data_IF_213486138287
#
_entry.id   IF_213486138287
#
_cell.length_a   1.000
_cell.length_b   1.000
_cell.length_c   1.000
_cell.angle_alpha   90.00
_cell.angle_beta   90.00
_cell.angle_gamma   90.00
#
_symmetry.space_group_name_H-M   'P 1'
#
loop_
_entity.id
_entity.type
_entity.pdbx_description
1 polymer ?
#
# COMPACT_ATOMS: atom_id res chain seq x y z
N UNK A 1 15.44 -14.33 -10.42
CA UNK A 1 14.93 -15.26 -9.38
C UNK A 1 14.70 -16.22 -9.66
N UNK A 2 14.76 -17.09 -10.16
CA UNK A 2 14.34 -18.76 -10.16
C UNK A 2 14.42 -19.87 -9.08
N UNK A 3 13.76 -20.02 -8.20
CA UNK A 3 13.13 -20.94 -7.59
C UNK A 3 13.95 -22.34 -7.83
N UNK A 4 14.47 -23.32 -7.42
CA UNK A 4 15.16 -24.09 -7.56
C UNK A 4 13.71 -25.59 -8.34
N UNK A 5 14.04 -26.44 -9.16
CA UNK A 5 12.95 -27.12 -9.31
C UNK A 5 12.13 -27.75 -8.80
N UNK A 6 12.63 -28.31 -7.52
CA UNK A 6 11.83 -28.63 -6.27
C UNK A 6 10.48 -27.39 -5.36
N UNK A 7 11.13 -25.83 -5.66
CA UNK A 7 10.28 -25.03 -5.07
C UNK A 7 10.79 -24.66 -3.70
N UNK A 8 11.03 -25.35 -2.71
CA UNK A 8 10.88 -25.47 -1.89
C UNK A 8 12.20 -24.49 -1.10
N UNK A 9 13.18 -24.06 -1.60
CA UNK A 9 14.36 -23.32 -1.36
C UNK A 9 13.67 -21.41 -1.38
N UNK A 10 12.64 -21.09 -1.61
CA UNK A 10 12.45 -19.67 -2.12
C UNK A 10 12.55 -19.12 -0.50
N UNK A 11 12.92 -19.60 1.07
CA UNK A 11 12.75 -18.82 2.20
C UNK A 11 14.65 -18.64 2.30
N UNK A 12 15.55 -19.45 1.51
CA UNK A 12 17.08 -19.10 1.39
C UNK A 12 17.02 -18.11 0.45
N UNK A 13 16.31 -17.72 -0.82
CA UNK A 13 16.28 -16.22 -1.77
C UNK A 13 15.54 -15.14 -0.82
N UNK A 14 14.82 -15.12 0.66
CA UNK A 14 14.05 -13.93 0.98
C UNK A 14 15.03 -12.91 1.43
N UNK A 15 16.18 -13.12 2.05
CA UNK A 15 17.30 -12.75 2.18
C UNK A 15 17.46 -11.10 1.21
N UNK A 16 17.80 -11.82 0.07
CA UNK A 16 18.31 -11.21 -1.18
C UNK A 16 17.15 -10.62 -2.02
N UNK A 17 15.85 -11.24 -1.98
CA UNK A 17 14.70 -10.98 -2.64
C UNK A 17 14.22 -9.25 -1.73
N UNK A 18 14.20 -9.52 -0.40
CA UNK A 18 14.01 -8.36 0.57
C UNK A 18 14.98 -7.15 0.53
N UNK A 19 16.37 -7.58 -0.30
CA UNK A 19 17.63 -6.55 -0.09
C UNK A 19 17.39 -5.93 -1.29
N UNK A 20 16.61 -6.49 -2.39
CA UNK A 20 16.51 -6.60 -4.01
C UNK A 20 15.40 -5.07 -3.89
N UNK A 21 14.00 -5.98 -3.51
CA UNK A 21 12.50 -4.78 -2.76
C UNK A 21 13.32 -3.75 -2.20
N UNK A 22 13.85 -3.90 -1.43
CA UNK A 22 14.71 -2.20 -0.54
C UNK A 22 15.26 -1.34 -0.97
N UNK A 23 16.14 -1.93 -2.02
CA UNK A 23 17.07 -1.22 -2.94
C UNK A 23 16.30 -0.56 -4.58
N UNK A 24 15.32 -1.34 -5.08
CA UNK A 24 14.76 -1.08 -6.02
C UNK A 24 13.49 0.55 -6.23
N UNK A 25 13.49 1.31 -6.82
CA UNK A 25 12.99 2.29 -6.94
C UNK A 25 11.32 1.90 -7.22
N UNK A 26 10.79 2.40 -6.39
CA UNK A 26 9.13 2.06 -6.09
C UNK A 26 8.55 3.06 -6.88
N UNK A 27 7.54 2.55 -7.80
CA UNK A 27 6.63 3.90 -8.80
C UNK A 27 5.98 4.57 -7.82
N UNK A 28 5.65 4.99 -6.68
CA UNK A 28 4.69 5.74 -6.72
C UNK A 28 5.69 6.61 -5.31
N UNK A 29 6.94 6.49 -5.17
CA UNK A 29 8.06 7.61 -4.44
C UNK A 29 8.62 7.78 -5.00
N UNK A 30 9.31 7.29 -6.26
CA UNK A 30 10.52 7.54 -7.52
C UNK A 30 11.89 7.22 -6.60
N UNK A 31 11.76 6.59 -5.54
CA UNK A 31 12.60 6.15 -4.68
C UNK A 31 12.56 5.04 -3.95
N UNK A 32 13.70 4.32 -3.75
CA UNK A 32 13.93 3.45 -3.15
C UNK A 32 13.59 2.97 -1.85
N UNK A 33 12.86 2.44 -0.56
CA UNK A 33 12.78 2.42 0.82
C UNK A 33 14.24 2.97 1.39
N UNK A 34 14.74 1.95 1.17
CA UNK A 34 16.60 2.07 1.63
C UNK A 34 16.78 3.91 2.04
N UNK A 35 16.90 4.28 0.27
CA UNK A 35 16.58 6.08 0.43
C UNK A 35 16.01 6.77 1.28
N UNK A 36 14.78 6.59 0.97
CA UNK A 36 14.26 7.12 2.23
C UNK A 36 14.11 7.34 3.76
N UNK A 37 14.59 5.98 3.97
CA UNK A 37 15.35 6.05 5.68
C UNK A 37 16.56 6.42 5.46
N UNK A 38 17.92 5.89 4.88
CA UNK A 38 19.09 6.17 5.25
C UNK A 38 19.54 7.64 4.41
N UNK A 39 18.88 7.87 3.29
CA UNK A 39 19.40 9.09 2.21
C UNK A 39 20.83 8.33 1.81
N UNK A 40 21.03 6.93 1.14
CA UNK A 40 21.59 6.51 0.70
C UNK A 40 21.49 5.10 0.52
N UNK A 41 21.34 4.65 -0.61
CA UNK A 41 21.25 3.31 -1.46
C UNK A 41 22.44 2.41 -1.14
N UNK A 42 22.45 0.77 -0.52
CA UNK A 42 23.93 0.41 -0.75
C UNK A 42 24.17 -0.05 -2.37
N UNK A 43 25.44 0.25 -2.24
CA UNK A 43 25.83 -0.69 -4.06
C UNK A 43 26.60 -1.66 -3.36
N UNK A 44 26.50 -2.78 -3.99
CA UNK A 44 27.59 -4.21 -4.23
C UNK A 44 29.07 -4.14 -4.22
N UNK A 45 29.53 -2.72 -4.75
CA UNK A 45 30.66 -2.64 -4.92
C UNK A 45 31.44 -1.53 -3.95
N UNK A 46 30.24 -1.25 -2.92
CA UNK A 46 31.46 0.22 -2.20
C UNK A 46 30.60 -0.50 -0.76
N UNK A 47 30.91 -1.52 0.27
CA UNK A 47 30.77 -1.84 1.49
C UNK A 47 31.92 -1.28 2.12
N UNK A 48 32.21 0.19 1.18
CA UNK A 48 33.58 0.80 2.03
C UNK A 48 32.33 2.11 2.84
N UNK A 49 31.90 2.20 4.20
CA UNK A 49 31.82 3.00 4.90
C UNK A 49 32.22 3.90 5.46
N UNK A 50 32.83 4.70 4.32
CA UNK A 50 33.15 6.31 4.72
C UNK A 50 32.52 6.79 5.56
N UNK A 51 33.06 6.90 7.22
CA UNK A 51 32.72 7.68 8.37
C UNK A 51 32.93 9.17 8.57
N UNK A 52 33.20 9.56 7.12
CA UNK A 52 33.47 10.90 7.42
C UNK A 52 32.70 11.43 6.52
N UNK A 53 31.42 11.75 7.16
CA UNK A 53 30.21 13.02 6.80
C UNK A 53 29.71 13.56 7.59
N UNK A 54 30.05 15.08 7.78
CA UNK A 54 29.43 15.58 8.97
C UNK A 54 27.87 15.65 8.79
N UNK A 55 27.44 14.64 10.47
CA UNK A 55 25.75 14.60 10.41
C UNK A 55 24.96 15.20 10.21
N UNK A 56 25.65 16.93 10.24
CA UNK A 56 24.64 18.25 9.74
C UNK A 56 23.94 18.30 8.49
N UNK A 57 25.16 17.62 7.58
CA UNK A 57 25.01 17.92 6.39
C UNK A 57 23.63 17.09 5.41
N UNK A 58 24.26 15.92 6.50
CA UNK A 58 23.02 14.30 5.67
C UNK A 58 21.89 14.54 6.08
N UNK A 59 21.62 15.14 7.56
CA UNK A 59 20.17 15.37 8.21
C UNK A 59 19.52 16.18 7.38
N UNK A 60 19.52 17.38 6.90
CA UNK A 60 18.93 18.41 6.11
C UNK A 60 18.84 18.19 4.80
N UNK A 61 19.86 17.07 4.25
CA UNK A 61 19.26 16.58 2.74
C UNK A 61 18.41 15.27 3.09
N UNK A 62 18.28 14.24 4.09
CA UNK A 62 17.69 13.66 4.28
C UNK A 62 16.05 14.35 4.80
N UNK A 63 15.74 15.38 5.22
CA UNK A 63 14.69 16.01 5.36
C UNK A 63 14.30 16.58 3.97
N UNK A 64 15.11 17.12 3.14
CA UNK A 64 14.39 17.77 2.02
C UNK A 64 13.95 16.34 0.97
N UNK A 65 14.60 14.92 0.85
CA UNK A 65 13.95 14.17 0.62
C UNK A 65 12.98 13.31 0.75
N UNK A 66 12.89 13.10 2.41
CA UNK A 66 11.51 12.86 2.79
C UNK A 66 10.25 13.57 2.65
N UNK A 67 10.93 15.43 2.31
CA UNK A 67 9.54 16.34 2.17
C UNK A 67 9.26 15.40 0.88
N UNK A 68 10.57 15.57 -0.16
CA UNK A 68 9.64 14.96 -1.57
C UNK A 68 9.18 14.09 -1.90
N UNK A 69 9.40 12.91 -1.16
CA UNK A 69 8.51 11.38 -1.03
C UNK A 69 7.68 11.99 -0.67
N UNK A 70 7.20 12.20 0.47
CA UNK A 70 5.89 12.72 0.73
C UNK A 70 4.91 13.32 0.11
N UNK A 71 5.38 14.13 -1.03
CA UNK A 71 4.73 14.99 -2.08
C UNK A 71 4.16 13.90 -3.20
N UNK A 72 5.17 13.07 -3.48
CA UNK A 72 4.83 12.21 -4.58
C UNK A 72 3.88 11.44 -4.03
N UNK A 73 4.20 10.76 -2.88
CA UNK A 73 3.15 10.02 -2.63
C UNK A 73 2.00 10.10 -2.21
N UNK A 74 1.46 11.41 -1.47
CA UNK A 74 -0.06 11.92 -1.78
C UNK A 74 -0.29 11.91 -3.22
N UNK A 75 0.50 12.72 -4.29
CA UNK A 75 -0.11 12.63 -5.85
C UNK A 75 -0.35 11.35 -6.35
N UNK A 76 0.76 10.21 -6.06
CA UNK A 76 -0.20 9.00 -6.04
C UNK A 76 -1.29 8.14 -5.84
N UNK A 77 -1.57 8.61 -4.21
CA UNK A 77 -2.99 8.41 -3.44
C UNK A 77 -4.05 9.11 -4.19
N UNK A 78 -3.87 10.66 -4.49
CA UNK A 78 -4.84 11.66 -5.48
C UNK A 78 -5.02 10.33 -6.41
N UNK A 79 -4.37 10.34 -7.64
CA UNK A 79 -3.88 9.56 -8.39
C UNK A 79 -4.84 8.50 -8.70
N UNK A 80 -4.80 7.28 -7.73
CA UNK A 80 -5.48 6.27 -6.71
C UNK A 80 -6.75 6.34 -7.09
N UNK A 81 -7.27 7.19 -6.44
CA UNK A 81 -8.30 7.82 -5.91
C UNK A 81 -9.22 9.04 -6.95
N UNK A 82 -8.76 9.16 -7.76
CA UNK A 82 -9.60 10.01 -9.17
C UNK A 82 -9.62 8.71 -9.95
N UNK A 83 -8.85 7.51 -10.01
CA UNK A 83 -9.38 6.14 -10.97
C UNK A 83 -10.34 5.30 -10.02
N UNK A 84 -10.61 5.05 -8.79
CA UNK A 84 -11.39 4.83 -7.98
C UNK A 84 -12.50 5.28 -7.93
N UNK A 85 -12.32 6.84 -7.70
CA UNK A 85 -14.32 7.30 -7.84
C UNK A 85 -14.91 7.18 -9.10
N UNK A 86 -13.84 6.99 -10.60
CA UNK A 86 -14.43 7.22 -11.51
C UNK A 86 -15.25 6.22 -11.91
N UNK A 87 -15.46 5.06 -11.27
CA UNK A 87 -16.56 4.05 -11.16
C UNK A 87 -16.77 4.16 -9.98
N UNK A 88 -17.44 4.67 -9.22
CA UNK A 88 -18.00 4.85 -8.26
C UNK A 88 -19.43 5.28 -8.34
N UNK A 89 -20.23 5.29 -8.36
CA UNK A 89 -21.73 5.82 -8.79
C UNK A 89 -22.35 6.62 -7.32
N UNK A 90 -22.51 7.68 -7.35
CA UNK A 90 -22.71 8.69 -6.51
C UNK A 90 -24.05 8.17 -5.37
N UNK A 91 -24.00 7.68 -4.45
CA UNK A 91 -24.94 7.07 -3.71
C UNK A 91 -26.38 8.28 -3.82
N UNK A 92 -27.24 7.31 -3.64
CA UNK A 92 -28.18 8.34 -3.25
C UNK A 92 -28.77 9.08 -2.48
N UNK A 93 -29.00 10.24 -2.18
CA UNK A 93 -29.39 10.65 -1.05
C UNK A 93 -30.72 9.94 -0.24
N UNK A 94 -29.99 9.40 0.55
CA UNK A 94 -31.20 8.24 1.42
C UNK A 94 -32.12 9.38 2.69
N UNK A 95 -33.61 9.40 2.76
CA UNK A 95 -34.05 10.02 3.46
C UNK A 95 -34.46 9.05 5.04
N UNK A 96 -34.96 9.58 5.77
CA UNK A 96 -35.51 8.60 6.91
C UNK A 96 -36.53 8.31 6.58
N UNK A 97 -36.95 7.00 6.87
CA UNK A 97 -38.41 6.55 6.22
C UNK A 97 -37.90 5.46 4.88
N UNK A 98 -36.90 5.96 4.45
CA UNK A 98 -36.66 4.83 2.90
C UNK A 98 -36.16 3.87 2.90
N UNK A 99 -36.55 2.73 2.43
CA UNK A 99 -36.62 1.11 2.62
C UNK A 99 -35.28 0.84 1.59
N UNK A 100 -34.04 0.38 1.90
CA UNK A 100 -32.77 0.24 1.43
C UNK A 100 -32.66 -0.91 1.93
N UNK A 101 -31.76 -1.87 0.71
CA UNK A 101 -30.96 -3.15 0.90
C UNK A 101 -29.82 -2.68 0.95
N UNK A 102 -29.29 -4.39 1.94
CA UNK A 102 -27.94 -4.29 2.43
C UNK A 102 -27.08 -5.35 1.94
N UNK A 103 -25.64 -5.11 1.10
CA UNK A 103 -25.19 -6.32 0.55
C UNK A 103 -24.81 -6.71 1.93
N UNK A 104 -25.03 -8.01 2.18
CA UNK A 104 -24.43 -8.97 2.54
C UNK A 104 -22.73 -9.51 2.83
N UNK A 105 -22.12 -8.62 1.96
CA UNK A 105 -20.67 -8.88 1.23
C UNK A 105 -19.70 -8.82 3.10
N UNK A 106 -19.71 -7.92 3.57
CA UNK A 106 -19.25 -7.42 5.05
C UNK A 106 -19.98 -7.47 5.98
N UNK A 107 -21.05 -8.46 5.92
CA UNK A 107 -21.70 -8.74 7.30
C UNK A 107 -21.96 -10.06 7.46
N UNK A 108 -21.49 -10.34 9.06
CA UNK A 108 -21.68 -11.51 9.72
C UNK A 108 -23.30 -11.79 9.56
N UNK A 109 -23.36 -13.07 8.96
CA UNK A 109 -24.88 -13.61 9.16
C UNK A 109 -24.84 -14.59 9.99
N UNK A 110 -26.30 -15.31 10.92
CA UNK A 110 -26.26 -16.06 11.82
C UNK A 110 -26.02 -17.64 10.87
N UNK A 111 -25.91 -17.73 9.25
CA UNK A 111 -25.42 -18.77 8.67
C UNK A 111 -24.16 -18.94 8.85
N UNK A 112 -23.63 -20.23 8.78
CA UNK A 112 -22.46 -20.92 9.08
C UNK A 112 -21.51 -20.45 7.89
N UNK A 113 -22.23 -20.35 6.25
CA UNK A 113 -21.39 -20.40 5.26
C UNK A 113 -22.25 -19.26 4.13
N UNK A 114 -21.40 -18.55 3.86
CA UNK A 114 -22.02 -17.58 2.59
C UNK A 114 -22.38 -18.46 1.27
N UNK A 115 -22.27 -19.19 0.88
CA UNK A 115 -22.52 -20.41 0.07
C UNK A 115 -24.01 -20.23 0.35
N UNK A 116 -24.54 -19.80 -1.00
CA UNK A 116 -26.22 -19.59 -0.88
C UNK A 116 -26.60 -18.98 -0.17
N UNK A 117 -26.51 -18.26 0.46
CA UNK A 117 -26.62 -17.00 1.46
C UNK A 117 -27.72 -15.84 0.38
N UNK A 118 -28.59 -15.23 0.91
CA UNK A 118 -28.83 -13.92 0.52
C UNK A 118 -27.48 -12.87 0.42
N UNK A 119 -27.51 -12.17 -1.07
CA UNK A 119 -26.45 -11.32 -1.42
C UNK A 119 -27.40 -10.04 -0.73
N UNK A 120 -28.33 -9.82 -0.51
CA UNK A 120 -28.73 -8.62 -0.09
C UNK A 120 -30.36 -8.74 0.64
N UNK A 121 -29.52 -7.83 1.93
CA UNK A 121 -30.39 -8.16 3.34
C UNK A 121 -31.79 -7.12 3.53
N UNK A 122 -32.47 -7.33 4.03
CA UNK A 122 -33.61 -6.43 3.96
C UNK A 122 -35.20 -6.69 3.14
N UNK A 123 -36.08 -5.55 3.32
CA UNK A 123 -35.86 -4.07 3.17
C UNK A 123 -35.24 -3.85 4.85
N UNK A 124 -34.42 -2.96 4.57
CA UNK A 124 -34.55 -1.62 6.26
C UNK A 124 -34.66 -0.36 5.95
N UNK A 125 -35.49 -0.18 7.01
CA UNK A 125 -35.76 1.27 6.84
C UNK A 125 -34.74 2.73 7.25
N UNK A 126 -34.32 3.26 7.10
CA UNK A 126 -33.46 4.58 7.43
C UNK A 126 -33.84 5.26 8.19
N UNK A 127 -33.17 5.24 9.70
CA UNK A 127 -33.66 6.05 10.99
C UNK A 127 -33.12 7.34 11.02
N UNK A 128 -31.91 7.55 10.46
CA UNK A 128 -31.34 8.67 10.74
C UNK A 128 -30.00 8.98 9.93
#
# INVERSE_FOLDING_TARGET
>A
MYVSYHQDDWNTWLPLAKFAYNNAEHSSTKKSPFFTIYGRNPSFDSIHVSQDSPAGKVSKKLQSVQQVVKEELESAIRRLKKYADRNRSIPPDFQPGDKVWLASSNIKTTRPTKKLSERWLGPFEVIK
#
